data_IF_754765476841
#
_entry.id   IF_754765476841
#
_cell.length_a   1.000
_cell.length_b   1.000
_cell.length_c   1.000
_cell.angle_alpha   90.00
_cell.angle_beta   90.00
_cell.angle_gamma   90.00
#
_symmetry.space_group_name_H-M   'P 1'
#
loop_
_entity.id
_entity.type
_entity.pdbx_description
1 polymer ?
#
# COMPACT_ATOMS: atom_id res chain seq x y z
N UNK A 1 -21.41 -37.42 16.09
CA UNK A 1 -21.19 -37.51 18.01
C UNK A 1 -21.38 -36.04 18.47
N UNK A 2 -22.22 -35.51 19.31
CA UNK A 2 -22.36 -33.91 19.91
C UNK A 2 -21.61 -34.27 20.65
N UNK A 3 -20.99 -32.78 20.85
CA UNK A 3 -20.70 -32.46 22.05
C UNK A 3 -20.63 -31.04 22.23
N UNK A 4 -21.41 -30.87 22.93
CA UNK A 4 -22.29 -29.10 23.22
C UNK A 4 -21.84 -28.88 24.46
N UNK A 5 -20.72 -27.52 24.25
CA UNK A 5 -20.30 -27.10 26.18
C UNK A 5 -20.78 -25.36 25.67
N UNK A 6 -21.89 -25.33 26.54
CA UNK A 6 -22.84 -24.39 26.79
C UNK A 6 -21.91 -23.94 28.22
N UNK A 7 -21.30 -22.82 28.39
CA UNK A 7 -20.74 -22.24 29.82
C UNK A 7 -21.28 -20.45 29.66
N UNK A 8 -21.94 -20.31 30.59
CA UNK A 8 -22.83 -19.61 30.52
C UNK A 8 -21.74 -18.71 32.05
N UNK A 9 -20.94 -17.52 32.16
CA UNK A 9 -20.96 -17.36 33.14
C UNK A 9 -21.46 -15.55 33.30
N UNK A 10 -22.26 -15.54 34.03
CA UNK A 10 -22.66 -14.08 34.47
C UNK A 10 -21.95 -13.68 36.03
N UNK A 11 -21.28 -12.80 36.46
CA UNK A 11 -21.50 -11.54 37.18
C UNK A 11 -20.54 -10.65 36.80
N UNK A 12 -20.96 -9.50 37.22
CA UNK A 12 -21.75 -9.05 38.83
C UNK A 12 -21.35 -7.33 38.63
N UNK A 13 -22.46 -7.04 39.07
CA UNK A 13 -22.77 -5.02 39.38
C UNK A 13 -21.77 -4.87 40.37
N UNK A 14 -21.13 -3.46 39.98
CA UNK A 14 -21.18 -2.33 41.43
C UNK A 14 -20.14 -1.46 40.72
N UNK A 15 -20.65 -0.29 40.58
CA UNK A 15 -21.66 0.70 41.91
C UNK A 15 -20.15 1.48 42.11
N UNK A 16 -19.67 2.51 41.58
CA UNK A 16 -18.98 3.71 42.39
C UNK A 16 -19.51 5.03 41.51
N UNK A 17 -20.27 5.68 41.80
CA UNK A 17 -20.41 7.34 41.78
C UNK A 17 -19.30 8.19 42.69
N UNK A 18 -18.35 8.63 42.02
CA UNK A 18 -17.35 9.68 42.48
C UNK A 18 -17.49 10.94 42.02
N UNK A 19 -18.61 12.14 42.37
CA UNK A 19 -18.58 12.87 42.03
C UNK A 19 -17.12 13.92 42.62
N UNK A 20 -16.14 14.52 41.44
CA UNK A 20 -15.01 15.11 41.83
C UNK A 20 -15.26 16.76 41.77
N UNK A 21 -15.59 17.56 42.16
CA UNK A 21 -15.75 18.58 42.84
C UNK A 21 -14.92 19.37 41.61
N UNK A 22 -15.32 20.83 40.96
CA UNK A 22 -14.64 21.74 39.98
C UNK A 22 -14.62 22.90 41.18
N UNK A 23 -13.16 22.69 40.74
CA UNK A 23 -12.57 23.91 41.92
C UNK A 23 -11.88 24.71 40.06
N UNK A 24 -12.16 25.22 40.08
CA UNK A 24 -11.24 26.62 38.96
C UNK A 24 -10.25 27.17 39.55
N UNK A 25 -9.17 26.50 39.05
CA UNK A 25 -7.76 27.68 39.23
C UNK A 25 -7.89 29.12 38.78
N UNK A 26 -7.66 29.65 39.74
CA UNK A 26 -6.91 31.51 39.16
C UNK A 26 -6.62 31.23 38.15
N UNK A 27 -6.42 32.35 36.89
CA UNK A 27 -5.56 32.46 35.61
C UNK A 27 -4.00 32.85 35.87
N UNK A 28 -3.56 31.91 36.07
CA UNK A 28 -1.57 32.60 35.58
C UNK A 28 -1.53 34.16 34.62
N UNK A 29 -1.05 35.02 35.18
CA UNK A 29 -0.31 36.11 34.76
C UNK A 29 0.61 35.45 33.38
N UNK A 30 0.67 36.42 32.47
CA UNK A 30 0.95 36.15 31.08
C UNK A 30 2.72 35.93 31.42
N UNK A 31 2.88 34.20 31.36
CA UNK A 31 3.99 34.39 30.66
C UNK A 31 4.51 34.49 29.94
N UNK A 32 5.88 35.35 29.24
CA UNK A 32 6.75 35.57 28.46
C UNK A 32 6.96 34.20 27.54
N UNK A 33 6.09 33.94 26.59
CA UNK A 33 6.59 32.16 25.85
C UNK A 33 7.90 32.77 25.36
N UNK A 34 8.99 32.24 25.91
CA UNK A 34 10.43 32.09 25.01
C UNK A 34 10.26 31.84 23.86
N UNK A 35 10.55 32.33 22.45
CA UNK A 35 10.60 32.58 21.14
C UNK A 35 10.60 30.57 20.76
N UNK A 36 9.54 30.11 20.41
CA UNK A 36 9.77 28.82 19.53
C UNK A 36 11.06 29.25 18.79
N UNK A 37 12.01 28.81 18.81
CA UNK A 37 13.29 28.18 17.59
C UNK A 37 12.38 27.36 17.02
N UNK A 38 11.90 27.40 16.00
CA UNK A 38 11.44 26.39 14.89
C UNK A 38 12.79 26.35 14.10
N UNK A 39 13.33 24.56 14.07
CA UNK A 39 14.57 24.29 13.74
C UNK A 39 13.61 24.58 12.36
N UNK A 40 14.35 25.43 11.31
CA UNK A 40 14.37 25.71 9.72
C UNK A 40 15.33 24.50 9.51
N UNK A 41 14.57 23.49 9.40
CA UNK A 41 14.67 22.72 8.27
C UNK A 41 14.82 23.15 7.00
N UNK A 42 15.53 23.30 6.77
CA UNK A 42 16.65 23.65 5.25
C UNK A 42 16.34 22.63 4.14
N UNK A 43 15.63 22.30 4.28
CA UNK A 43 15.49 20.66 2.98
C UNK A 43 14.27 21.45 2.53
N UNK A 44 15.02 22.25 0.89
CA UNK A 44 14.28 22.86 -0.09
C UNK A 44 13.74 21.43 -0.68
N UNK A 45 13.12 20.26 -0.21
CA UNK A 45 12.60 19.32 -0.96
C UNK A 45 11.26 19.80 -0.27
N UNK A 46 10.85 20.50 -1.29
CA UNK A 46 8.85 20.44 -1.31
C UNK A 46 8.55 19.44 -2.14
N UNK A 47 7.47 18.31 -1.06
CA UNK A 47 7.22 17.10 -1.55
C UNK A 47 6.52 16.92 -2.90
N UNK A 48 7.62 16.21 -4.04
CA UNK A 48 7.25 15.96 -5.40
C UNK A 48 5.81 15.31 -5.36
N UNK A 49 4.68 15.84 -5.63
CA UNK A 49 3.49 15.09 -5.91
C UNK A 49 3.82 13.92 -6.44
N UNK A 50 3.25 12.86 -6.55
CA UNK A 50 2.92 11.70 -6.63
C UNK A 50 2.81 11.19 -8.63
N UNK A 51 2.21 12.66 -8.95
CA UNK A 51 2.35 12.71 -10.31
C UNK A 51 3.63 13.46 -11.36
N UNK A 52 3.76 13.92 -10.59
CA UNK A 52 5.46 14.59 -10.85
C UNK A 52 6.64 13.43 -11.22
N UNK A 53 6.34 11.96 -10.28
CA UNK A 53 7.31 11.09 -10.13
C UNK A 53 6.84 9.70 -10.91
N UNK A 54 5.56 9.93 -12.04
CA UNK A 54 4.97 9.19 -12.65
C UNK A 54 5.47 9.09 -14.15
N UNK A 55 6.22 8.47 -14.74
CA UNK A 55 7.23 9.50 -15.88
C UNK A 55 6.77 8.67 -16.86
N UNK A 56 5.86 7.34 -16.85
CA UNK A 56 5.19 6.44 -17.90
C UNK A 56 4.06 7.73 -18.76
N UNK A 57 4.77 7.53 -19.94
CA UNK A 57 3.92 7.65 -21.32
C UNK A 57 2.57 7.29 -21.39
N UNK A 58 2.11 7.84 -22.03
CA UNK A 58 0.43 7.43 -22.35
C UNK A 58 0.54 6.05 -23.59
N UNK A 59 1.47 6.46 -24.55
CA UNK A 59 1.73 5.58 -25.33
C UNK A 59 2.10 3.54 -24.34
N UNK A 60 3.27 3.66 -23.50
CA UNK A 60 3.65 2.97 -22.31
C UNK A 60 2.35 2.09 -21.78
N UNK A 61 1.49 3.22 -20.95
CA UNK A 61 0.45 2.71 -20.66
C UNK A 61 -0.59 2.24 -21.65
N UNK A 62 -0.82 2.69 -23.16
CA UNK A 62 -1.75 1.93 -23.74
C UNK A 62 -1.19 0.57 -23.88
N UNK A 63 0.41 0.27 -24.44
CA UNK A 63 1.11 -0.94 -24.30
C UNK A 63 0.62 -1.59 -23.68
N UNK A 64 0.91 -1.35 -22.07
CA UNK A 64 0.91 -2.23 -20.48
C UNK A 64 -0.52 -2.81 -20.61
N UNK A 65 -1.57 -1.84 -21.29
CA UNK A 65 -2.79 -2.34 -21.05
C UNK A 65 -3.17 -3.61 -22.19
N UNK A 66 -3.51 -2.86 -23.54
CA UNK A 66 -3.81 -3.70 -24.55
C UNK A 66 -3.08 -5.25 -24.12
N UNK A 67 -1.65 -5.44 -24.16
CA UNK A 67 -1.14 -6.59 -24.23
C UNK A 67 -1.50 -7.34 -22.63
N UNK A 68 -2.05 -6.84 -21.93
CA UNK A 68 -2.61 -7.39 -20.80
C UNK A 68 -3.89 -8.37 -20.58
N UNK A 69 -4.47 -7.31 -21.64
CA UNK A 69 -6.15 -8.37 -21.38
C UNK A 69 -5.79 -9.53 -22.28
N UNK A 70 -4.85 -9.30 -23.55
CA UNK A 70 -4.74 -10.29 -24.66
C UNK A 70 -3.84 -11.67 -24.51
N UNK A 71 -2.83 -11.46 -23.29
CA UNK A 71 -2.25 -12.14 -22.86
C UNK A 71 -2.16 -13.34 -22.02
N UNK A 72 -2.93 -14.59 -22.56
CA UNK A 72 -3.24 -15.55 -21.61
C UNK A 72 -1.40 -16.18 -21.23
N UNK A 73 -0.96 -15.18 -20.11
CA UNK A 73 0.02 -16.15 -19.01
C UNK A 73 -0.03 -17.32 -18.58
N UNK A 74 0.97 -17.58 -18.03
CA UNK A 74 1.18 -18.98 -17.05
C UNK A 74 0.71 -18.22 -15.98
N UNK A 75 0.09 -18.48 -14.80
CA UNK A 75 -0.63 -17.98 -13.68
C UNK A 75 0.49 -18.70 -12.78
N UNK A 76 1.69 -17.62 -11.84
CA UNK A 76 2.54 -18.22 -11.08
C UNK A 76 1.91 -17.72 -9.89
N UNK A 77 0.57 -16.61 -9.69
CA UNK A 77 0.37 -17.10 -8.21
C UNK A 77 -0.47 -16.10 -7.96
N UNK A 78 -0.89 -15.53 -6.51
CA UNK A 78 -1.42 -14.68 -5.92
C UNK A 78 -0.76 -13.95 -4.69
N UNK A 79 -0.44 -12.52 -4.85
CA UNK A 79 0.35 -11.75 -3.86
C UNK A 79 -0.23 -10.88 -3.38
N UNK A 80 0.27 -10.10 -2.49
CA UNK A 80 -0.42 -8.61 -1.70
C UNK A 80 0.85 -8.07 -1.80
N UNK A 81 0.55 -6.66 -3.01
CA UNK A 81 1.52 -6.19 -3.21
C UNK A 81 1.10 -4.26 -2.69
N UNK A 82 2.08 -4.18 -1.99
CA UNK A 82 2.26 -2.48 -1.32
C UNK A 82 3.27 -1.38 -2.44
N UNK A 83 3.02 -0.02 -2.85
CA UNK A 83 3.83 0.62 -3.39
C UNK A 83 5.46 0.66 -2.64
N UNK A 84 6.19 0.34 -3.85
CA UNK A 84 7.38 0.60 -4.01
C UNK A 84 7.78 1.17 -3.93
N UNK A 85 9.29 1.44 -4.19
CA UNK A 85 10.07 3.16 -4.42
C UNK A 85 9.74 3.61 -5.59
N UNK A 86 9.07 4.68 -5.11
CA UNK A 86 8.10 5.68 -6.56
C UNK A 86 9.08 6.48 -6.92
N UNK A 87 10.49 6.70 -6.91
CA UNK A 87 11.46 6.91 -7.47
C UNK A 87 12.01 6.27 -9.08
N UNK A 88 11.89 4.94 -8.66
CA UNK A 88 12.14 3.92 -9.65
C UNK A 88 11.12 4.02 -10.97
N UNK A 89 11.19 4.08 -12.15
CA UNK A 89 10.62 4.26 -12.92
C UNK A 89 9.68 3.32 -13.72
N UNK A 90 8.85 3.32 -14.54
CA UNK A 90 8.66 1.96 -15.63
C UNK A 90 7.87 1.15 -14.67
N UNK A 91 7.11 0.31 -15.43
CA UNK A 91 6.21 -0.96 -14.64
C UNK A 91 6.95 -2.01 -14.56
N UNK A 92 6.72 -2.44 -13.13
CA UNK A 92 7.21 -3.36 -12.75
C UNK A 92 6.78 -3.81 -11.41
N UNK A 93 6.67 -5.07 -11.21
CA UNK A 93 6.29 -5.77 -9.81
C UNK A 93 7.45 -6.74 -9.35
N UNK A 94 8.25 -6.29 -7.77
CA UNK A 94 9.11 -6.73 -7.44
C UNK A 94 8.23 -7.86 -6.29
N UNK A 95 8.57 -9.34 -6.79
CA UNK A 95 7.94 -10.72 -6.09
C UNK A 95 8.75 -11.48 -6.11
N UNK A 96 8.53 -12.25 -4.84
CA UNK A 96 9.39 -13.74 -4.42
C UNK A 96 8.74 -14.54 -5.53
N UNK A 97 7.69 -14.92 -6.33
CA UNK A 97 7.14 -15.76 -7.51
C UNK A 97 8.16 -15.50 -8.40
N UNK A 98 9.14 -15.09 -8.14
CA UNK A 98 10.25 -15.26 -9.79
C UNK A 98 11.34 -14.97 -9.50
N UNK A 99 12.02 -16.00 -9.54
CA UNK A 99 14.16 -15.93 -8.94
C UNK A 99 14.60 -15.26 -10.32
N UNK A 100 14.06 -14.90 -11.54
CA UNK A 100 14.59 -14.23 -12.23
C UNK A 100 13.77 -13.22 -12.98
N UNK A 101 14.51 -12.16 -13.12
CA UNK A 101 13.32 -10.92 -14.10
C UNK A 101 12.90 -11.97 -15.37
N UNK A 102 11.79 -11.07 -15.25
CA UNK A 102 11.39 -11.64 -16.72
C UNK A 102 9.78 -11.13 -16.85
N UNK A 103 9.05 -11.08 -18.06
CA UNK A 103 8.08 -10.52 -18.60
C UNK A 103 6.44 -11.04 -18.10
N UNK A 104 6.05 -10.35 -17.26
CA UNK A 104 4.65 -10.99 -17.00
C UNK A 104 3.41 -9.84 -17.07
N UNK A 105 2.41 -10.28 -16.45
CA UNK A 105 0.89 -8.97 -16.25
C UNK A 105 1.11 -9.38 -15.37
N UNK A 106 0.03 -9.07 -14.38
CA UNK A 106 -0.79 -8.52 -13.42
C UNK A 106 -2.11 -8.17 -13.40
N UNK A 107 -3.16 -9.26 -12.60
CA UNK A 107 -4.50 -8.56 -13.04
C UNK A 107 -5.17 -8.72 -11.03
N UNK A 108 -5.85 -7.24 -10.94
CA UNK A 108 -6.38 -6.85 -9.68
C UNK A 108 -7.22 -7.98 -9.03
N UNK A 109 -7.78 -8.37 -8.22
CA UNK A 109 -8.69 -9.40 -7.82
C UNK A 109 -10.21 -8.42 -7.63
N UNK A 110 -10.02 -7.66 -7.33
CA UNK A 110 -10.77 -6.26 -6.89
C UNK A 110 -11.69 -5.69 -8.58
N UNK A 111 -10.75 -5.08 -9.30
CA UNK A 111 -11.31 -5.04 -10.67
C UNK A 111 -11.21 -5.83 -11.53
N UNK A 112 -10.37 -6.39 -11.49
CA UNK A 112 -10.05 -7.39 -12.87
C UNK A 112 -9.21 -6.57 -13.53
N UNK A 113 -8.47 -5.55 -13.24
CA UNK A 113 -7.98 -4.55 -14.25
C UNK A 113 -6.32 -5.29 -14.08
N UNK A 114 -5.91 -5.22 -15.13
CA UNK A 114 -4.51 -5.72 -15.74
C UNK A 114 -3.43 -4.98 -16.29
N UNK A 115 -2.22 -5.18 -16.07
CA UNK A 115 -1.25 -4.43 -16.79
C UNK A 115 0.01 -4.96 -16.73
N UNK A 116 0.65 -5.17 -17.99
CA UNK A 116 2.22 -5.96 -18.58
C UNK A 116 3.26 -4.77 -17.74
N UNK A 117 3.93 -6.29 -17.25
CA UNK A 117 5.00 -5.62 -16.01
C UNK A 117 6.03 -6.31 -16.27
N UNK A 118 7.24 -5.44 -15.86
CA UNK A 118 8.36 -6.74 -15.92
C UNK A 118 8.15 -7.08 -14.36
N UNK A 119 8.36 -8.46 -13.86
CA UNK A 119 8.64 -9.32 -12.92
C UNK A 119 10.05 -9.13 -12.53
N UNK A 120 10.44 -8.74 -11.02
CA UNK A 120 11.79 -8.88 -10.65
C UNK A 120 12.29 -9.40 -9.47
N UNK A 121 12.92 -10.77 -9.05
CA UNK A 121 12.64 -11.23 -7.87
C UNK A 121 12.76 -9.99 -6.81
N UNK A 122 12.23 -10.74 -5.86
CA UNK A 122 12.61 -10.21 -3.99
C UNK A 122 12.40 -11.38 -3.49
N UNK A 123 13.25 -11.24 -2.35
CA UNK A 123 13.37 -12.21 -1.43
C UNK A 123 12.18 -12.88 -0.59
N UNK A 124 11.58 -13.74 -0.15
CA UNK A 124 10.67 -14.34 0.60
C UNK A 124 10.18 -13.68 1.49
N UNK A 125 10.76 -13.05 2.31
CA UNK A 125 10.84 -12.45 3.69
C UNK A 125 9.86 -10.86 3.68
N UNK A 126 10.00 -10.31 2.61
CA UNK A 126 9.00 -9.06 1.60
C UNK A 126 8.52 -8.95 1.42
N UNK A 127 6.95 -8.43 1.46
CA UNK A 127 5.96 -8.24 0.82
C UNK A 127 6.32 -7.66 -0.67
N UNK A 128 5.46 -8.07 -1.33
CA UNK A 128 5.63 -7.71 -2.70
C UNK A 128 5.18 -6.02 -3.11
N UNK A 129 6.12 -5.52 -4.00
CA UNK A 129 6.27 -4.03 -4.11
C UNK A 129 6.13 -3.91 -5.83
N UNK A 130 4.76 -3.18 -5.68
CA UNK A 130 4.71 -2.51 -7.20
C UNK A 130 5.03 -1.27 -7.27
N UNK A 131 5.51 -0.67 -8.65
CA UNK A 131 5.34 0.39 -9.31
C UNK A 131 4.65 1.40 -9.37
N UNK A 132 4.99 2.89 -8.65
CA UNK A 132 4.00 3.93 -9.28
C UNK A 132 3.17 3.98 -9.98
N UNK A 133 3.51 3.80 -11.69
CA UNK A 133 3.04 3.80 -12.67
C UNK A 133 2.29 2.32 -12.93
N UNK A 134 2.13 1.25 -12.55
CA UNK A 134 1.36 0.53 -12.52
C UNK A 134 0.10 0.51 -11.23
N UNK A 135 1.01 0.53 -10.16
CA UNK A 135 -0.83 1.42 -8.97
C UNK A 135 -1.62 2.32 -9.63
N UNK A 136 -1.20 3.31 -9.88
CA UNK A 136 -1.63 4.25 -11.10
C UNK A 136 -2.67 3.94 -12.05
N UNK A 137 -1.91 2.76 -12.89
CA UNK A 137 -3.00 2.31 -14.25
C UNK A 137 -4.27 1.52 -13.77
N UNK A 138 -3.80 0.90 -12.17
CA UNK A 138 -5.06 -0.34 -11.95
C UNK A 138 -5.80 1.00 -11.19
N UNK A 139 -5.90 1.76 -10.93
CA UNK A 139 -6.59 2.45 -9.91
C UNK A 139 -6.84 2.52 -9.06
N UNK A 140 -5.69 1.83 -7.87
CA UNK A 140 -5.83 1.99 -7.05
C UNK A 140 -5.10 3.21 -5.80
N UNK A 141 -5.37 3.38 -4.73
CA UNK A 141 -4.97 4.30 -3.77
C UNK A 141 -3.02 3.52 -3.30
N UNK A 142 -2.25 4.59 -3.58
CA UNK A 142 -1.14 4.83 -3.02
C UNK A 142 -0.70 3.87 -2.11
N UNK A 143 -1.56 4.22 -1.11
CA UNK A 143 -1.12 3.53 0.93
C UNK A 143 -1.77 2.12 0.41
N UNK A 144 -2.56 1.52 -0.78
CA UNK A 144 -3.13 0.33 -0.33
C UNK A 144 -2.37 -0.70 -0.37
N UNK A 145 -2.73 -1.74 0.51
CA UNK A 145 -2.22 -2.75 -0.28
C UNK A 145 -3.31 -3.66 -1.35
N UNK A 146 -3.03 -3.60 -2.28
CA UNK A 146 -3.70 -4.94 -3.87
C UNK A 146 -3.26 -6.00 -3.63
N UNK A 147 -4.36 -6.89 -3.42
CA UNK A 147 -4.45 -8.89 -3.90
C UNK A 147 -4.01 -8.44 -5.59
N UNK A 148 -2.98 -8.95 -6.09
CA UNK A 148 -3.00 -8.90 -7.42
C UNK A 148 -2.79 -11.00 -7.67
N UNK A 149 -3.47 -10.92 -8.64
CA UNK A 149 -2.90 -12.61 -9.45
C UNK A 149 -1.47 -12.00 -10.28
N UNK A 150 -0.71 -12.85 -10.66
CA UNK A 150 0.71 -12.78 -11.45
C UNK A 150 0.76 -13.78 -12.34
N UNK A 151 1.02 -13.30 -13.66
CA UNK A 151 0.92 -14.57 -14.40
C UNK A 151 2.54 -14.22 -15.22
N UNK A 152 3.29 -15.22 -15.76
CA UNK A 152 4.72 -14.61 -16.69
C UNK A 152 4.15 -15.13 -17.76
N UNK A 153 4.43 -14.20 -18.66
CA UNK A 153 4.20 -14.04 -20.54
C UNK A 153 5.64 -14.94 -20.65
N UNK A 154 5.28 -15.89 -21.58
CA UNK A 154 5.84 -16.66 -22.32
C UNK A 154 6.81 -15.81 -23.05
N UNK A 155 7.50 -16.43 -23.21
CA UNK A 155 9.22 -15.78 -23.87
C UNK A 155 8.80 -16.15 -25.37
N UNK A 156 8.60 -15.26 -26.57
CA UNK A 156 8.84 -15.62 -27.89
C UNK A 156 10.24 -15.93 -28.32
#
# INVERSE_FOLDING_TARGET
>A
MRHKYLSIIAFGVMGGCSAVQTSAPPAPAAATQPAAVTPEISGTGRPTPAGQLDVATDSERAAAADTAQKSAGTLLGVTVAALGNPAQTGFWLKTALVDVETQGSIRTAATGAAVNLTLLPLEAASGSQLSLSAMRMLDVPLTALVEVKVYQLGSE
#
